data_IF_357762546891
#
_entry.id   IF_357762546891
#
_cell.length_a   1.000
_cell.length_b   1.000
_cell.length_c   1.000
_cell.angle_alpha   90.00
_cell.angle_beta   90.00
_cell.angle_gamma   90.00
#
_symmetry.space_group_name_H-M   'P 1'
#
loop_
_entity.id
_entity.type
_entity.pdbx_description
1 polymer ?
#
# COMPACT_ATOMS: atom_id res chain seq x y z
N UNK A 1 -41.90 25.82 17.36
CA UNK A 1 -40.74 24.35 17.99
C UNK A 1 -39.87 24.00 17.30
N UNK A 2 -38.18 24.85 18.11
CA UNK A 2 -37.37 24.77 17.01
C UNK A 2 -36.63 24.65 18.40
N UNK A 3 -36.22 23.32 19.17
CA UNK A 3 -35.16 23.38 19.83
C UNK A 3 -34.75 22.04 19.91
N UNK A 4 -33.68 21.44 19.76
CA UNK A 4 -32.56 20.10 20.26
C UNK A 4 -32.07 20.01 18.69
N UNK A 5 -30.88 20.46 18.89
CA UNK A 5 -29.24 20.05 18.13
C UNK A 5 -28.21 20.80 18.67
N UNK A 6 -27.84 20.54 20.60
CA UNK A 6 -26.91 20.82 21.13
C UNK A 6 -26.44 20.12 21.89
N UNK A 7 -25.46 19.24 21.48
CA UNK A 7 -24.56 18.16 22.06
C UNK A 7 -23.67 17.72 20.90
N UNK A 8 -22.88 18.48 20.00
CA UNK A 8 -21.64 17.50 19.43
C UNK A 8 -20.46 17.78 20.25
N UNK A 9 -19.90 17.14 21.36
CA UNK A 9 -18.82 17.32 22.01
C UNK A 9 -17.65 18.63 21.26
N UNK A 10 -17.30 18.96 22.15
CA UNK A 10 -15.85 19.84 21.80
C UNK A 10 -14.92 19.63 21.46
N UNK A 11 -14.51 18.39 21.27
CA UNK A 11 -13.49 17.50 20.83
C UNK A 11 -12.90 17.31 19.29
N UNK A 12 -14.23 18.00 18.16
CA UNK A 12 -14.04 17.75 16.76
C UNK A 12 -13.33 19.20 16.32
N UNK A 13 -13.36 19.99 17.47
CA UNK A 13 -12.80 21.60 16.52
C UNK A 13 -11.44 21.22 16.33
N UNK A 14 -10.69 20.67 17.13
CA UNK A 14 -8.95 21.02 16.38
C UNK A 14 -8.99 19.85 15.49
N UNK A 15 -9.54 18.71 15.46
CA UNK A 15 -9.14 17.77 14.79
C UNK A 15 -9.75 17.78 12.85
N UNK A 16 -10.50 19.19 13.03
CA UNK A 16 -11.14 19.67 11.91
C UNK A 16 -10.08 20.83 11.04
N UNK A 17 -9.58 21.40 11.96
CA UNK A 17 -8.32 21.90 11.74
C UNK A 17 -7.09 21.12 11.63
N UNK A 18 -6.66 20.51 11.65
CA UNK A 18 -5.47 19.61 11.54
C UNK A 18 -5.62 18.78 10.74
N UNK A 19 -6.94 18.06 10.68
CA UNK A 19 -7.13 16.98 9.51
C UNK A 19 -7.05 17.74 8.21
N UNK A 20 -7.94 19.06 7.92
CA UNK A 20 -7.75 19.80 7.10
C UNK A 20 -6.33 19.85 6.24
N UNK A 21 -5.51 20.43 7.24
CA UNK A 21 -4.26 20.79 6.71
C UNK A 21 -3.26 19.52 5.99
N UNK A 22 -3.85 18.51 6.93
CA UNK A 22 -3.03 17.31 6.50
C UNK A 22 -3.32 16.74 5.19
N UNK A 23 -4.67 16.73 4.91
CA UNK A 23 -5.44 16.01 3.47
C UNK A 23 -5.16 17.43 2.86
N UNK A 24 -4.91 18.86 2.75
CA UNK A 24 -4.60 19.70 2.37
C UNK A 24 -3.08 19.61 1.26
N UNK A 25 -2.19 19.20 2.38
CA UNK A 25 -0.69 19.16 2.18
C UNK A 25 -0.65 17.78 1.49
N UNK A 26 -1.44 17.14 1.67
CA UNK A 26 -1.31 15.57 0.95
C UNK A 26 -2.02 15.75 -0.30
N UNK A 27 -3.02 16.77 -0.45
CA UNK A 27 -3.79 17.20 -1.98
C UNK A 27 -2.69 17.99 -2.75
N UNK A 28 -2.10 18.94 -2.35
CA UNK A 28 -0.93 19.73 -2.75
C UNK A 28 -0.02 19.19 -3.28
N UNK A 29 1.04 18.37 -2.68
CA UNK A 29 1.58 17.29 -2.87
C UNK A 29 1.61 16.50 -4.00
N UNK A 30 0.36 15.81 -4.42
CA UNK A 30 -0.85 15.04 -5.13
C UNK A 30 -0.82 15.79 -6.80
N UNK A 31 -1.08 16.90 -5.86
CA UNK A 31 -1.49 18.01 -7.34
C UNK A 31 -0.43 18.60 -8.32
N UNK A 32 0.84 19.06 -7.60
CA UNK A 32 2.10 19.01 -7.82
C UNK A 32 2.80 18.57 -8.54
N UNK A 33 2.06 17.10 -8.93
CA UNK A 33 2.56 15.83 -9.64
C UNK A 33 1.73 16.50 -10.61
N UNK A 34 0.72 16.79 -10.98
CA UNK A 34 -0.50 16.39 -12.04
C UNK A 34 -0.84 17.95 -12.26
N UNK A 35 -0.10 18.68 -13.24
CA UNK A 35 -0.88 19.73 -13.78
C UNK A 35 -0.91 19.49 -15.72
N UNK A 36 -2.33 19.83 -15.45
CA UNK A 36 -3.07 18.41 -17.12
C UNK A 36 -2.56 19.75 -17.75
N UNK A 37 -1.78 19.73 -18.38
CA UNK A 37 -0.91 20.32 -20.12
C UNK A 37 -2.30 20.11 -20.77
N UNK A 38 -3.12 21.04 -20.95
CA UNK A 38 -4.10 20.95 -22.31
C UNK A 38 -3.52 20.78 -23.21
N UNK A 39 -3.64 19.68 -24.21
CA UNK A 39 -2.89 19.50 -25.39
C UNK A 39 -3.99 20.08 -26.57
N UNK A 40 -3.31 21.51 -27.23
CA UNK A 40 -4.27 21.35 -28.64
C UNK A 40 -3.26 20.24 -29.79
N UNK A 41 -3.89 19.48 -30.59
CA UNK A 41 -3.73 18.24 -31.67
C UNK A 41 -3.34 18.82 -32.71
N UNK A 42 -2.33 18.95 -33.16
CA UNK A 42 -1.46 18.87 -34.49
C UNK A 42 -1.20 17.59 -35.24
N UNK A 43 -1.51 17.65 -36.21
CA UNK A 43 -1.53 16.27 -36.93
C UNK A 43 -0.24 16.16 -37.57
N UNK A 44 -0.06 14.82 -37.26
CA UNK A 44 1.09 14.29 -39.18
C UNK A 44 2.28 13.58 -38.53
N UNK A 45 2.27 12.94 -37.46
CA UNK A 45 3.52 11.82 -37.24
C UNK A 45 2.72 10.71 -36.59
N UNK A 46 2.63 9.84 -37.21
CA UNK A 46 2.48 8.37 -37.04
C UNK A 46 3.80 7.96 -35.48
N UNK A 47 3.17 8.38 -34.58
CA UNK A 47 3.56 8.33 -33.18
C UNK A 47 3.81 6.92 -32.64
N UNK A 48 4.97 6.22 -32.78
CA UNK A 48 4.86 4.77 -32.05
C UNK A 48 4.35 4.95 -31.00
N UNK A 49 3.22 4.56 -30.73
CA UNK A 49 2.59 4.67 -28.93
C UNK A 49 3.61 3.38 -28.07
N UNK A 50 4.47 4.50 -27.24
CA UNK A 50 5.17 3.60 -25.70
C UNK A 50 4.09 3.37 -25.12
N UNK A 51 3.86 2.13 -24.69
CA UNK A 51 3.23 2.17 -23.24
C UNK A 51 4.12 1.85 -22.30
N UNK A 52 3.93 2.87 -20.99
CA UNK A 52 4.85 2.27 -20.06
C UNK A 52 4.19 1.53 -18.98
N UNK A 53 4.62 0.75 -18.43
CA UNK A 53 4.22 -0.03 -17.55
C UNK A 53 4.62 -0.11 -16.17
N UNK A 54 3.86 0.68 -15.38
CA UNK A 54 4.20 1.00 -13.86
C UNK A 54 4.41 0.07 -12.78
N UNK A 55 3.70 -1.32 -12.93
CA UNK A 55 2.91 -2.02 -11.95
C UNK A 55 3.55 -3.19 -11.47
N UNK A 56 4.54 -3.77 -13.06
CA UNK A 56 5.41 -4.76 -13.07
C UNK A 56 6.91 -4.81 -12.27
N UNK A 57 7.35 -5.61 -11.58
CA UNK A 57 8.43 -5.52 -10.81
C UNK A 57 8.03 -5.96 -9.41
N UNK A 58 9.45 -5.25 -8.59
CA UNK A 58 8.98 -6.32 -7.10
C UNK A 58 8.18 -6.05 -6.42
N UNK A 59 7.40 -6.74 -5.28
CA UNK A 59 6.75 -6.03 -4.34
C UNK A 59 7.08 -4.95 -3.56
N UNK A 60 6.37 -3.97 -4.05
CA UNK A 60 6.48 -2.46 -3.37
C UNK A 60 5.62 -2.30 -2.12
N UNK A 61 5.53 -1.25 -1.15
CA UNK A 61 4.53 -0.91 -0.37
C UNK A 61 5.08 -0.94 0.98
N UNK A 62 4.60 -1.45 2.07
CA UNK A 62 4.41 -1.54 3.97
C UNK A 62 5.57 -2.49 4.00
N UNK A 63 6.12 -2.05 4.94
CA UNK A 63 7.52 -3.16 5.11
C UNK A 63 6.72 -4.84 5.63
N UNK A 64 5.14 -4.82 6.20
CA UNK A 64 4.37 -5.70 6.54
C UNK A 64 4.44 -6.28 5.05
N UNK A 65 4.07 -6.36 4.04
CA UNK A 65 3.93 -6.41 2.81
C UNK A 65 4.57 -6.91 2.33
N UNK A 66 6.06 -5.88 2.04
CA UNK A 66 7.41 -6.13 1.77
C UNK A 66 7.80 -8.09 2.49
N UNK A 67 7.42 -7.70 3.81
CA UNK A 67 8.11 -8.94 4.88
C UNK A 67 7.35 -10.68 4.52
N UNK A 68 6.40 -10.44 4.16
CA UNK A 68 5.31 -11.18 3.77
C UNK A 68 5.42 -11.83 1.79
N UNK A 69 6.78 -10.87 1.63
CA UNK A 69 7.26 -11.75 -0.12
C UNK A 69 5.91 -11.26 -0.56
N UNK A 70 4.94 -10.06 -0.48
CA UNK A 70 3.65 -9.42 -0.97
C UNK A 70 1.88 -10.67 -0.92
N UNK A 71 2.67 -11.40 -0.31
CA UNK A 71 1.06 -12.12 0.46
C UNK A 71 0.29 -11.67 1.26
N UNK A 72 -0.44 -10.41 0.79
CA UNK A 72 -0.98 -9.59 1.67
C UNK A 72 -2.85 -9.47 1.47
N UNK A 73 -3.13 -9.80 0.21
CA UNK A 73 -4.20 -9.49 0.57
C UNK A 73 -5.61 -9.85 1.40
N UNK A 74 -5.17 -11.04 1.60
CA UNK A 74 -6.61 -11.54 2.98
C UNK A 74 -6.01 -11.17 3.86
N UNK A 75 -4.75 -10.83 4.57
CA UNK A 75 -4.48 -9.94 5.56
C UNK A 75 -4.09 -8.42 5.74
N UNK A 76 -5.05 -7.62 4.86
CA UNK A 76 -4.88 -6.64 4.50
C UNK A 76 -5.48 -6.03 5.68
N UNK A 77 -4.79 -4.93 6.10
CA UNK A 77 -5.91 -4.23 7.58
C UNK A 77 -4.95 -2.68 7.82
N UNK A 78 -5.87 -1.96 8.50
CA UNK A 78 -5.66 -0.42 8.37
C UNK A 78 -4.93 0.09 7.39
N UNK A 79 -3.86 0.98 7.84
CA UNK A 79 -4.07 1.81 6.71
C UNK A 79 -2.88 0.95 5.56
N UNK A 80 -2.24 0.06 5.86
CA UNK A 80 -1.62 -0.84 4.91
C UNK A 80 -2.56 -1.38 4.00
N UNK A 81 -3.86 -1.83 4.25
CA UNK A 81 -4.80 -2.49 3.43
C UNK A 81 -5.56 -1.36 2.78
N UNK A 82 -5.16 -0.54 2.82
CA UNK A 82 -6.34 0.49 1.99
C UNK A 82 -5.29 0.37 0.17
N UNK A 83 -4.21 0.44 0.15
CA UNK A 83 -3.67 0.06 -1.44
C UNK A 83 -3.95 -1.27 -1.80
N UNK A 84 -4.43 -2.13 -0.79
CA UNK A 84 -4.26 -3.76 -1.37
C UNK A 84 -5.65 -4.13 -2.06
N UNK A 85 -6.24 -4.01 -0.78
CA UNK A 85 -8.34 -4.62 -0.82
C UNK A 85 -8.75 -3.30 -0.46
N UNK A 86 -9.80 -2.71 -1.14
CA UNK A 86 -10.96 -2.01 -0.62
C UNK A 86 -11.30 -2.05 0.54
N UNK A 87 -11.92 -3.73 0.84
CA UNK A 87 -12.56 -3.91 1.13
C UNK A 87 -12.12 -4.15 3.11
N UNK A 88 -10.54 -3.75 2.65
CA UNK A 88 -9.68 -3.98 4.26
C UNK A 88 -10.12 -2.79 5.01
N UNK A 89 -10.40 -1.47 4.10
CA UNK A 89 -10.76 -0.40 4.99
C UNK A 89 -12.09 -0.41 6.43
N UNK A 90 -12.79 -1.51 6.01
CA UNK A 90 -13.60 -1.80 6.99
C UNK A 90 -13.25 -2.56 8.29
N UNK A 91 -11.85 -3.08 7.81
CA UNK A 91 -11.29 -4.10 9.35
C UNK A 91 -11.60 -3.23 10.04
N UNK A 92 -11.99 -3.52 11.48
CA UNK A 92 -11.82 -2.99 12.86
C UNK A 92 -10.69 -3.61 13.50
N UNK A 93 -9.73 -3.08 14.04
CA UNK A 93 -8.38 -3.96 14.86
C UNK A 93 -9.08 -3.72 16.25
N UNK A 94 -8.39 -5.21 16.58
CA UNK A 94 -8.91 -5.78 18.00
C UNK A 94 -9.31 -4.68 19.11
N UNK A 95 -8.26 -3.64 18.95
CA UNK A 95 -7.94 -2.74 20.21
C UNK A 95 -8.64 -1.41 19.83
N UNK A 96 -9.68 -1.48 18.82
CA UNK A 96 -10.44 -0.29 18.24
C UNK A 96 -12.05 -0.48 19.14
N UNK A 97 -11.67 -0.10 20.67
CA UNK A 97 -12.97 -0.07 21.61
C UNK A 97 -14.39 0.76 21.50
N UNK A 98 -14.08 1.77 20.51
CA UNK A 98 -14.72 2.93 20.71
C UNK A 98 -15.85 3.08 18.97
N UNK A 99 -16.68 3.63 18.91
CA UNK A 99 -17.43 3.39 17.51
C UNK A 99 -16.42 3.94 16.28
N UNK A 100 -15.56 4.54 16.79
CA UNK A 100 -14.99 5.43 15.97
C UNK A 100 -13.71 4.94 15.86
N UNK A 101 -12.66 4.61 15.01
CA UNK A 101 -11.39 4.11 14.93
C UNK A 101 -10.82 5.10 13.76
N UNK A 102 -9.61 5.62 14.01
CA UNK A 102 -8.84 6.57 13.12
C UNK A 102 -7.33 6.02 12.83
N UNK A 103 -6.87 5.41 11.71
CA UNK A 103 -5.34 4.73 11.54
C UNK A 103 -4.80 5.95 10.66
N UNK A 104 -3.34 6.02 11.37
CA UNK A 104 -2.48 6.82 10.07
C UNK A 104 -1.26 5.93 9.78
N UNK A 105 -0.66 6.09 8.21
CA UNK A 105 0.67 4.87 7.98
C UNK A 105 1.26 5.96 7.60
N UNK A 106 2.89 5.66 7.39
CA UNK A 106 3.75 6.13 6.46
C UNK A 106 4.89 5.11 6.59
N UNK A 107 5.14 5.00 5.20
CA UNK A 107 6.24 3.88 4.89
C UNK A 107 7.00 4.18 3.74
N UNK A 108 8.73 3.78 3.89
CA UNK A 108 9.29 3.95 3.16
C UNK A 108 10.31 3.21 2.55
N UNK A 109 10.16 3.05 1.20
CA UNK A 109 11.85 1.68 0.38
C UNK A 109 12.45 2.42 -0.21
N UNK A 110 13.50 1.58 -0.24
CA UNK A 110 14.42 2.19 -0.98
C UNK A 110 15.90 1.24 -1.53
N UNK A 111 15.45 1.22 -2.95
CA UNK A 111 16.40 -0.40 -3.58
C UNK A 111 17.21 0.34 -4.31
N UNK A 112 18.19 0.93 -3.67
CA UNK A 112 19.90 1.88 -3.96
C UNK A 112 20.95 1.31 -3.61
N UNK A 113 20.75 0.26 -2.51
CA UNK A 113 22.06 -0.06 -1.75
C UNK A 113 23.25 -0.98 -2.73
N UNK A 114 22.82 -1.92 -3.85
CA UNK A 114 23.48 -2.50 -4.52
C UNK A 114 23.95 -1.65 -5.86
N UNK A 115 25.80 -1.85 -6.20
CA UNK A 115 26.02 -0.86 -7.14
C UNK A 115 25.34 -1.51 -8.92
N UNK A 116 24.71 -2.48 -8.81
CA UNK A 116 24.13 -2.79 -9.74
C UNK A 116 22.45 -3.87 -9.73
N UNK A 117 21.48 -2.25 -9.31
CA UNK A 117 20.52 -3.14 -8.41
C UNK A 117 19.83 -3.40 -9.59
N UNK A 118 19.36 -4.81 -10.36
CA UNK A 118 18.35 -4.96 -11.56
C UNK A 118 16.78 -4.69 -11.27
N UNK A 119 16.93 -3.75 -10.55
CA UNK A 119 14.90 -3.49 -10.10
C UNK A 119 13.52 -3.62 -11.12
N UNK A 120 14.46 -3.96 -13.02
CA UNK A 120 13.50 -4.11 -13.59
C UNK A 120 13.88 -5.42 -14.18
N UNK A 121 14.43 -6.17 -13.33
CA UNK A 121 14.62 -7.64 -13.98
C UNK A 121 15.01 -7.90 -15.60
N UNK A 122 15.61 -7.42 -15.85
CA UNK A 122 16.54 -6.46 -17.59
C UNK A 122 17.58 -7.58 -17.43
N UNK A 123 17.84 -8.51 -16.35
CA UNK A 123 19.00 -8.77 -16.71
C UNK A 123 20.42 -8.70 -16.92
N UNK A 124 20.78 -7.35 -16.41
CA UNK A 124 21.80 -6.56 -16.97
C UNK A 124 23.31 -7.24 -15.88
N UNK A 125 22.77 -8.10 -15.55
CA UNK A 125 24.41 -8.82 -14.69
C UNK A 125 24.43 -9.62 -15.57
N UNK A 126 24.01 -9.96 -17.38
CA UNK A 126 24.57 -11.20 -17.79
C UNK A 126 25.81 -10.26 -19.10
N UNK A 127 25.38 -8.94 -19.17
CA UNK A 127 26.48 -8.79 -20.52
C UNK A 127 27.80 -8.50 -19.71
N UNK A 128 29.09 -9.34 -20.29
CA UNK A 128 30.18 -9.52 -19.74
C UNK A 128 31.22 -7.96 -20.19
N UNK A 129 30.21 -7.10 -20.78
CA UNK A 129 30.70 -5.68 -20.63
C UNK A 129 30.66 -4.78 -19.03
N UNK A 130 31.37 -4.87 -18.56
CA UNK A 130 31.37 -4.23 -16.75
C UNK A 130 30.83 -2.68 -17.41
N UNK A 131 31.29 -1.94 -18.25
CA UNK A 131 31.58 -0.70 -18.71
C UNK A 131 30.10 0.02 -18.93
N UNK A 132 28.84 -0.79 -19.15
CA UNK A 132 27.90 -1.06 -19.45
C UNK A 132 26.48 -1.22 -18.73
N UNK A 133 27.00 -1.62 -17.45
CA UNK A 133 25.76 -1.36 -16.30
C UNK A 133 24.92 -0.60 -16.35
N UNK A 134 23.78 -1.13 -16.92
CA UNK A 134 22.74 0.08 -16.33
C UNK A 134 22.53 0.39 -14.30
N UNK A 135 22.47 1.22 -14.24
CA UNK A 135 22.36 1.54 -12.64
C UNK A 135 20.50 1.94 -12.67
N UNK A 136 19.79 1.08 -11.92
CA UNK A 136 18.67 1.35 -11.60
C UNK A 136 18.24 1.62 -10.27
N UNK A 137 17.69 2.09 -9.73
CA UNK A 137 16.96 2.86 -8.53
C UNK A 137 15.88 3.00 -8.16
N UNK A 138 14.98 2.58 -7.25
CA UNK A 138 13.87 2.84 -6.64
C UNK A 138 13.65 3.07 -5.44
N UNK A 139 12.84 4.36 -5.23
CA UNK A 139 12.56 5.18 -4.28
C UNK A 139 10.56 4.90 -4.17
N UNK A 140 10.91 4.61 -3.25
CA UNK A 140 8.83 4.22 -2.78
C UNK A 140 8.73 4.92 -1.66
N UNK A 141 7.40 5.94 -1.30
CA UNK A 141 7.02 5.94 -0.14
C UNK A 141 5.41 6.45 -0.72
N UNK A 142 5.05 5.82 0.77
CA UNK A 142 3.28 6.11 0.87
C UNK A 142 3.07 7.00 2.31
N UNK A 143 1.78 7.56 2.20
CA UNK A 143 0.74 7.42 3.69
C UNK A 143 -0.38 7.55 3.54
N UNK A 144 -0.87 6.91 4.36
CA UNK A 144 -2.37 6.81 3.99
C UNK A 144 -3.09 6.72 5.75
N UNK A 145 -4.69 7.52 5.52
CA UNK A 145 -5.63 7.44 6.37
C UNK A 145 -6.68 6.85 6.35
N UNK A 146 -7.03 6.10 8.01
CA UNK A 146 -7.89 5.15 7.42
C UNK A 146 -9.17 5.84 8.54
N UNK A 147 -10.49 5.91 8.36
CA UNK A 147 -11.18 6.21 9.64
C UNK A 147 -12.44 5.14 9.26
N UNK A 148 -12.45 4.10 10.64
CA UNK A 148 -13.62 3.33 10.68
C UNK A 148 -14.90 4.17 11.75
N UNK A 149 -15.96 3.46 10.81
CA UNK A 149 -17.55 4.14 12.18
C UNK A 149 -18.29 2.64 11.88
N UNK A 150 -18.30 1.94 13.26
CA UNK A 150 -18.85 0.68 13.50
C UNK A 150 -18.15 -0.08 12.29
N UNK A 151 -19.12 -0.67 11.05
CA UNK A 151 -18.92 -1.43 10.58
C UNK A 151 -18.48 -0.79 8.99
N UNK A 152 -18.34 0.45 8.87
CA UNK A 152 -18.21 1.72 7.82
C UNK A 152 -17.01 1.91 8.12
N UNK A 153 -15.94 1.95 6.77
CA UNK A 153 -14.54 2.45 6.61
C UNK A 153 -14.21 3.09 5.50
N UNK A 154 -13.70 4.59 6.08
CA UNK A 154 -13.61 5.36 4.18
C UNK A 154 -11.56 5.27 4.77
N UNK A 155 -10.81 5.17 3.35
CA UNK A 155 -9.49 5.23 3.36
C UNK A 155 -8.88 5.62 2.64
N UNK A 156 -8.07 6.50 2.75
CA UNK A 156 -7.40 7.44 1.66
C UNK A 156 -5.47 6.92 1.67
N UNK A 157 -4.93 6.41 0.68
CA UNK A 157 -3.72 6.27 0.31
C UNK A 157 -3.25 7.49 -0.91
N UNK A 158 -1.54 7.65 -0.39
CA UNK A 158 -1.26 8.40 -1.60
C UNK A 158 0.24 7.45 -1.76
N UNK A 159 0.46 6.92 -2.67
CA UNK A 159 1.92 5.94 -3.27
C UNK A 159 2.48 7.20 -3.93
N UNK A 160 3.84 7.05 -3.68
CA UNK A 160 4.74 7.63 -4.76
C UNK A 160 6.05 6.54 -4.92
N UNK A 161 6.48 6.39 -6.41
CA UNK A 161 7.40 6.00 -6.88
C UNK A 161 8.20 6.43 -7.86
N UNK A 162 9.33 6.70 -7.66
CA UNK A 162 10.17 7.33 -8.27
C UNK A 162 11.65 6.55 -8.70
N UNK A 163 11.43 6.31 -10.13
CA UNK A 163 12.18 5.06 -10.68
C UNK A 163 13.18 5.96 -11.73
N UNK A 164 14.60 5.86 -10.96
CA UNK A 164 15.66 6.25 -12.23
C UNK A 164 17.11 5.26 -12.57
N UNK A 165 17.03 5.35 -13.81
CA UNK A 165 17.79 4.87 -14.65
C UNK A 165 18.46 5.45 -15.40
N UNK A 166 19.88 4.77 -15.15
CA UNK A 166 21.12 5.46 -16.02
C UNK A 166 21.83 4.24 -17.15
N UNK A 167 21.74 4.72 -18.62
CA UNK A 167 22.17 4.09 -19.48
C UNK A 167 23.44 4.64 -19.74
N UNK A 168 24.90 4.44 -19.67
CA UNK A 168 25.87 4.36 -20.47
C UNK A 168 25.82 4.70 -21.98
N UNK A 169 25.69 5.68 -22.47
CA UNK A 169 25.73 5.33 -24.31
C UNK A 169 26.96 5.11 -24.68
N UNK A 170 27.11 4.81 -26.01
CA UNK A 170 28.07 4.14 -26.97
C UNK A 170 29.27 5.31 -26.79
N UNK A 171 28.52 6.39 -26.61
CA UNK A 171 29.31 7.89 -27.32
C UNK A 171 30.07 8.20 -25.55
N UNK A 172 31.07 8.32 -25.41
CA UNK A 172 32.30 8.31 -24.22
C UNK A 172 31.81 10.20 -23.78
N UNK A 173 31.31 9.99 -22.59
CA UNK A 173 30.91 11.22 -21.97
C UNK A 173 29.34 11.52 -22.02
N UNK A 174 28.35 11.02 -22.56
CA UNK A 174 27.00 11.01 -22.42
C UNK A 174 26.49 9.93 -21.92
N UNK A 175 26.14 9.98 -20.49
CA UNK A 175 25.27 9.44 -19.56
C UNK A 175 23.92 9.43 -20.02
N UNK A 176 22.81 9.45 -20.24
CA UNK A 176 21.66 9.41 -20.52
C UNK A 176 21.06 8.95 -19.30
N UNK A 177 20.54 9.76 -18.40
CA UNK A 177 19.52 9.75 -17.31
C UNK A 177 18.12 9.89 -17.43
N UNK A 178 17.30 8.90 -17.13
CA UNK A 178 15.98 8.93 -17.12
C UNK A 178 15.36 8.68 -15.40
N UNK A 179 14.47 9.51 -15.24
CA UNK A 179 13.71 9.37 -14.09
C UNK A 179 12.12 8.87 -14.60
N UNK A 180 11.71 8.28 -13.82
CA UNK A 180 9.87 7.72 -13.58
C UNK A 180 9.26 8.53 -12.63
N UNK A 181 8.81 9.30 -12.41
CA UNK A 181 7.79 9.90 -11.27
C UNK A 181 6.36 8.98 -11.35
N UNK A 182 6.05 7.82 -10.36
CA UNK A 182 4.39 7.65 -10.00
C UNK A 182 3.96 7.50 -8.90
N UNK A 183 2.77 8.47 -9.30
CA UNK A 183 2.29 8.34 -7.92
C UNK A 183 0.84 7.95 -8.20
N UNK A 184 -0.27 7.08 -7.09
CA UNK A 184 -1.06 6.81 -6.86
C UNK A 184 -1.85 7.08 -5.70
N UNK A 185 -3.17 7.35 -6.01
CA UNK A 185 -4.32 7.82 -4.62
C UNK A 185 -5.29 6.79 -4.96
N UNK A 186 -5.50 6.21 -3.55
CA UNK A 186 -6.86 5.29 -3.63
C UNK A 186 -7.67 5.88 -2.73
N UNK A 187 -8.87 5.96 -3.21
CA UNK A 187 -10.25 6.83 -2.30
C UNK A 187 -11.01 5.29 -1.87
N UNK A 188 -11.00 4.87 -1.16
CA UNK A 188 -11.39 3.31 -0.95
C UNK A 188 -12.56 3.49 0.11
N UNK A 189 -13.73 2.78 0.56
CA UNK A 189 -14.89 2.81 0.78
C UNK A 189 -14.85 1.39 1.07
N UNK A 190 -15.80 1.11 2.10
CA UNK A 190 -16.36 -0.27 2.59
C UNK A 190 -17.09 -0.30 3.55
N UNK A 191 -17.69 -1.61 3.59
CA UNK A 191 -18.63 -2.42 4.57
C UNK A 191 -18.35 -3.37 4.79
N UNK A 192 -18.57 -3.43 6.07
CA UNK A 192 -18.88 -4.88 7.13
C UNK A 192 -20.12 -5.44 7.05
N UNK A 193 -20.56 -6.64 6.47
CA UNK A 193 -21.80 -7.57 6.32
C UNK A 193 -21.94 -8.85 7.70
N UNK A 194 -22.71 -8.83 7.98
CA UNK A 194 -22.71 -10.09 8.99
C UNK A 194 -21.99 -9.89 10.27
N UNK A 195 -22.23 -8.83 10.87
CA UNK A 195 -20.79 -8.85 12.24
C UNK A 195 -19.62 -8.50 11.83
N UNK A 196 -19.45 -7.93 10.33
CA UNK A 196 -18.03 -8.11 9.96
C UNK A 196 -17.49 -8.99 9.34
N UNK A 197 -17.95 -9.97 9.26
CA UNK A 197 -17.43 -11.18 8.49
C UNK A 197 -17.30 -11.15 7.28
N UNK A 198 -18.24 -10.34 7.04
CA UNK A 198 -18.24 -10.28 4.92
C UNK A 198 -17.74 -8.93 4.72
N UNK A 199 -16.82 -8.67 4.22
CA UNK A 199 -16.35 -7.23 4.35
C UNK A 199 -16.62 -6.96 2.65
N UNK A 200 -16.95 -5.84 1.62
CA UNK A 200 -16.99 -5.76 0.65
C UNK A 200 -16.44 -3.76 0.51
N UNK A 201 -15.55 -3.53 -0.68
CA UNK A 201 -15.43 -2.23 -0.71
C UNK A 201 -14.81 -1.71 -1.67
N UNK A 202 -14.96 -0.84 -2.30
CA UNK A 202 -14.55 -0.21 -3.69
C UNK A 202 -13.95 1.05 -4.03
N UNK A 203 -13.93 1.62 -4.55
CA UNK A 203 -13.12 3.62 -4.90
C UNK A 203 -12.24 3.33 -6.29
N UNK A 204 -12.28 4.83 -6.58
CA UNK A 204 -11.65 5.12 -7.34
C UNK A 204 -9.58 5.33 -7.10
N UNK A 205 -9.34 4.76 -8.05
CA UNK A 205 -7.86 5.20 -8.40
C UNK A 205 -7.32 6.07 -9.03
N UNK A 206 -6.76 7.27 -8.36
CA UNK A 206 -6.07 8.19 -9.49
C UNK A 206 -4.16 7.62 -9.28
N UNK A 207 -4.46 7.77 -11.00
CA UNK A 207 -2.76 7.57 -11.07
C UNK A 207 -2.25 9.22 -11.98
N UNK A 208 -1.07 9.30 -11.15
CA UNK A 208 -0.59 10.37 -12.08
C UNK A 208 1.16 9.93 -12.45
N UNK A 209 2.05 10.55 -13.28
CA UNK A 209 2.88 10.08 -14.19
C UNK A 209 3.90 11.10 -14.39
N UNK A 210 5.05 11.38 -14.22
CA UNK A 210 6.20 12.10 -14.68
C UNK A 210 6.97 11.44 -15.41
N UNK A 211 7.83 12.12 -16.28
CA UNK A 211 9.24 11.70 -16.90
C UNK A 211 9.63 12.56 -16.99
N UNK A 212 10.84 12.60 -16.14
CA UNK A 212 12.17 13.76 -16.04
C UNK A 212 13.14 13.02 -17.57
N UNK A 213 13.26 13.59 -18.08
CA UNK A 213 15.47 13.33 -19.00
C UNK A 213 16.53 14.20 -18.49
N UNK A 214 17.51 13.82 -18.35
CA UNK A 214 18.65 14.38 -17.75
C UNK A 214 18.89 15.95 -19.15
N UNK A 215 18.83 17.21 -18.62
CA UNK A 215 19.65 17.71 -20.04
C UNK A 215 18.28 18.63 -20.57
N UNK A 216 16.94 18.16 -20.19
CA UNK A 216 15.39 18.33 -20.58
C UNK A 216 14.94 19.34 -19.19
N UNK A 217 14.49 20.73 -19.32
CA UNK A 217 13.84 21.00 -18.47
C UNK A 217 12.44 21.00 -18.54
N UNK A 218 11.74 20.24 -19.63
CA UNK A 218 10.93 19.56 -19.58
C UNK A 218 10.29 18.27 -18.81
N UNK A 219 9.17 18.56 -18.22
CA UNK A 219 8.59 17.26 -17.48
C UNK A 219 7.57 16.52 -18.39
N UNK A 220 7.22 15.74 -18.66
CA UNK A 220 6.37 15.09 -19.15
C UNK A 220 5.31 15.02 -18.04
N UNK A 221 4.06 14.85 -18.09
CA UNK A 221 3.22 14.64 -16.81
C UNK A 221 1.70 14.33 -17.89
N UNK A 222 1.22 12.92 -17.36
CA UNK A 222 0.07 12.52 -17.50
C UNK A 222 -1.07 11.79 -16.16
N UNK A 223 -2.16 11.95 -16.45
CA UNK A 223 -2.87 11.46 -15.15
C UNK A 223 -3.99 10.73 -15.28
N UNK A 224 -4.50 9.10 -14.99
CA UNK A 224 -5.33 8.66 -15.14
C UNK A 224 -6.42 8.21 -13.76
N UNK A 225 -7.44 7.84 -14.17
CA UNK A 225 -8.46 7.35 -13.92
C UNK A 225 -8.63 5.75 -13.57
N UNK A 226 -8.83 5.03 -13.04
CA UNK A 226 -9.28 3.69 -12.64
C UNK A 226 -10.29 3.40 -11.49
N UNK A 227 -10.43 2.21 -11.38
CA UNK A 227 -11.66 1.74 -9.83
C UNK A 227 -10.95 0.51 -9.74
N UNK A 228 -11.25 0.53 -8.64
CA UNK A 228 -10.87 -1.08 -7.76
C UNK A 228 -12.04 -1.27 -6.43
N UNK A 229 -11.38 -2.97 -6.44
CA UNK A 229 -12.85 -3.37 -5.44
C UNK A 229 -12.46 -4.62 -5.25
N UNK A 230 -13.26 -5.58 -3.75
CA UNK A 230 -12.71 -6.16 -3.60
C UNK A 230 -13.66 -6.97 -1.95
N UNK A 231 -13.04 -8.05 -1.47
CA UNK A 231 -13.72 -8.21 -0.56
C UNK A 231 -13.04 -9.10 0.50
N UNK A 232 -13.29 -9.43 1.47
CA UNK A 232 -12.66 -10.28 2.56
C UNK A 232 -13.78 -11.30 3.48
N UNK A 233 -13.06 -12.01 3.26
CA UNK A 233 -14.45 -12.85 4.54
C UNK A 233 -12.96 -13.35 5.64
N UNK A 234 -13.86 -12.97 6.61
CA UNK A 234 -13.26 -13.11 8.18
C UNK A 234 -13.91 -13.92 9.14
N UNK A 235 -14.31 -15.49 9.11
CA UNK A 235 -15.65 -15.37 10.26
C UNK A 235 -15.01 -15.64 11.59
N UNK A 236 -15.62 -15.01 12.54
CA UNK A 236 -15.60 -14.69 13.68
C UNK A 236 -15.76 -16.21 14.45
N UNK A 237 -14.41 -16.35 15.27
CA UNK A 237 -13.63 -17.26 15.95
C UNK A 237 -12.65 -18.14 14.79
N UNK A 238 -12.68 -17.84 13.81
CA UNK A 238 -12.20 -18.73 12.55
C UNK A 238 -11.02 -18.73 13.15
N UNK A 239 -10.05 -19.33 12.26
CA UNK A 239 -8.38 -19.31 11.97
C UNK A 239 -7.85 -19.05 10.52
N UNK A 240 -9.01 -18.86 9.64
CA UNK A 240 -8.63 -18.26 8.65
C UNK A 240 -9.62 -16.94 8.15
N UNK A 241 -8.72 -16.65 6.85
CA UNK A 241 -9.10 -15.41 6.05
C UNK A 241 -9.06 -15.46 4.72
N UNK A 242 -10.27 -15.35 3.87
CA UNK A 242 -10.19 -15.51 2.29
C UNK A 242 -10.88 -14.22 1.52
N UNK A 243 -10.09 -13.76 0.63
CA UNK A 243 -9.86 -12.57 0.47
C UNK A 243 -9.90 -12.31 -1.77
N UNK A 244 -9.97 -11.35 -2.28
CA UNK A 244 -9.99 -11.34 -3.23
C UNK A 244 -9.82 -9.76 -3.56
N UNK A 245 -8.92 -8.88 -4.65
CA UNK A 245 -9.14 -7.96 -4.69
C UNK A 245 -8.99 -7.25 -6.42
N UNK A 246 -9.48 -6.60 -7.17
CA UNK A 246 -9.33 -6.18 -8.69
C UNK A 246 -9.19 -4.87 -9.06
N UNK A 247 -8.21 -4.50 -9.41
CA UNK A 247 -7.87 -3.26 -9.97
C UNK A 247 -8.52 -3.06 -11.57
N UNK A 248 -8.72 -1.97 -12.12
CA UNK A 248 -9.28 -1.69 -13.69
C UNK A 248 -7.99 -1.12 -13.96
N UNK A 249 -7.89 -1.70 -15.73
CA UNK A 249 -6.91 -0.88 -16.23
C UNK A 249 -6.99 0.48 -16.60
N UNK A 250 -5.91 1.46 -16.25
CA UNK A 250 -5.73 3.08 -16.45
C UNK A 250 -5.16 2.87 -18.11
N UNK A 251 -6.30 3.86 -19.22
CA UNK A 251 -5.41 4.82 -19.87
C UNK A 251 -5.01 6.52 -20.18
N UNK A 252 -3.88 6.51 -20.25
CA UNK A 252 -3.79 8.02 -20.42
C UNK A 252 -2.34 8.13 -21.08
N UNK A 253 -3.06 9.53 -21.89
CA UNK A 253 -2.20 9.86 -23.23
C UNK A 253 -1.08 10.94 -22.51
N UNK A 254 0.06 11.22 -22.91
CA UNK A 254 1.08 11.61 -22.61
C UNK A 254 0.99 12.60 -24.11
N UNK A 255 1.15 14.50 -23.90
CA UNK A 255 1.05 14.86 -25.04
C UNK A 255 2.04 14.89 -25.41
N UNK A 256 1.81 15.32 -27.28
CA UNK A 256 3.15 15.32 -27.69
C UNK A 256 4.04 16.93 -27.87
N UNK A 257 5.36 16.52 -27.57
CA UNK A 257 6.33 17.65 -27.24
C UNK A 257 6.89 17.71 -28.25
N UNK A 258 7.94 19.21 -28.72
CA UNK A 258 9.04 18.87 -29.58
C UNK A 258 10.48 17.89 -29.05
N UNK A 259 10.68 17.04 -30.43
CA UNK A 259 11.09 16.20 -30.21
C UNK A 259 10.62 14.66 -29.26
N UNK A 260 9.82 14.79 -28.98
CA UNK A 260 9.05 13.29 -28.09
C UNK A 260 7.46 13.40 -28.52
N UNK A 261 7.45 11.75 -29.15
CA UNK A 261 6.28 11.75 -30.17
C UNK A 261 5.16 11.78 -28.77
N UNK A 262 3.91 11.49 -28.93
CA UNK A 262 2.80 11.09 -28.15
C UNK A 262 3.30 9.81 -28.14
N UNK A 263 2.83 9.45 -26.03
CA UNK A 263 2.92 7.94 -25.50
C UNK A 263 1.72 7.52 -25.36
N UNK A 264 1.31 6.60 -25.05
CA UNK A 264 0.05 6.21 -24.36
C UNK A 264 0.39 5.39 -22.96
N UNK A 265 0.30 5.94 -22.16
CA UNK A 265 0.48 4.91 -20.62
C UNK A 265 -0.49 4.12 -20.20
N UNK A 266 -0.32 3.03 -20.58
CA UNK A 266 -1.24 1.81 -19.86
C UNK A 266 -0.53 1.44 -18.68
N UNK A 267 -1.73 1.85 -17.67
CA UNK A 267 -1.42 0.55 -16.50
C UNK A 267 -2.62 -0.42 -16.21
N UNK A 268 -1.64 -1.68 -16.55
CA UNK A 268 -2.64 -3.03 -16.63
C UNK A 268 -3.38 -2.96 -15.44
N UNK A 269 -4.86 -4.15 -15.71
CA UNK A 269 -5.42 -4.75 -14.93
C UNK A 269 -5.05 -5.44 -14.04
N UNK A 270 -5.27 -6.28 -12.76
CA UNK A 270 -4.91 -7.08 -11.79
C UNK A 270 -5.76 -7.64 -10.80
N UNK A 271 -5.38 -8.65 -11.00
CA UNK A 271 -6.19 -9.37 -9.70
C UNK A 271 -5.42 -10.01 -8.74
N UNK A 272 -5.65 -10.02 -7.20
CA UNK A 272 -5.22 -10.45 -6.37
C UNK A 272 -6.17 -11.57 -5.90
N UNK A 273 -6.00 -12.78 -5.58
CA UNK A 273 -6.74 -13.72 -4.93
C UNK A 273 -5.68 -14.01 -3.65
N UNK A 274 -6.00 -14.48 -2.57
CA UNK A 274 -5.31 -14.62 -1.43
C UNK A 274 -6.46 -15.49 -0.11
N UNK A 275 -5.50 -16.05 0.63
CA UNK A 275 -5.91 -17.10 1.53
C UNK A 275 -4.57 -16.86 3.01
N UNK A 276 -5.44 -16.89 3.92
CA UNK A 276 -4.50 -17.13 5.33
C UNK A 276 -5.20 -17.69 6.03
N UNK A 277 -4.48 -18.27 7.01
CA UNK A 277 -4.62 -18.96 8.54
C UNK A 277 -3.25 -18.87 8.89
N UNK A 278 -4.05 -19.07 10.69
CA UNK A 278 -3.00 -18.75 11.66
C UNK A 278 -3.32 -19.81 12.58
N UNK A 279 -1.94 -20.41 13.11
CA UNK A 279 -2.21 -21.26 14.63
C UNK A 279 -1.92 -20.46 15.64
N UNK A 280 -2.01 -20.82 16.50
CA UNK A 280 -1.96 -20.43 18.25
C UNK A 280 -3.03 -20.29 18.75
N UNK A 281 -2.91 -19.80 20.25
CA UNK A 281 -3.60 -19.46 20.91
C UNK A 281 -4.87 -18.27 20.57
N UNK A 282 -3.51 -16.82 20.20
CA UNK A 282 -3.84 -16.49 19.52
C UNK A 282 -5.47 -15.88 18.39
N UNK A 283 -6.40 -15.27 18.56
CA UNK A 283 -7.60 -15.45 17.92
C UNK A 283 -7.11 -14.41 16.38
N UNK A 284 -7.25 -15.18 15.20
CA UNK A 284 -7.12 -14.22 13.82
C UNK A 284 -8.23 -13.67 13.68
N UNK A 285 -9.82 -13.85 13.72
CA UNK A 285 -10.77 -13.08 13.61
C UNK A 285 -11.60 -12.84 14.83
N UNK A 286 -11.26 -12.15 16.29
CA UNK A 286 -11.76 -11.93 17.31
C UNK A 286 -12.99 -11.38 17.19
N UNK A 287 -14.34 -11.50 17.65
CA UNK A 287 -15.51 -10.75 17.84
C UNK A 287 -14.79 -9.33 18.07
N UNK A 288 -15.60 -8.13 17.72
CA UNK A 288 -14.75 -6.85 18.05
C UNK A 288 -16.16 -6.68 18.95
N UNK A 289 -15.54 -6.30 20.40
CA UNK A 289 -16.82 -5.87 21.34
C UNK A 289 -16.24 -4.38 21.78
N UNK A 290 -17.34 -3.08 21.74
CA UNK A 290 -17.15 -2.16 21.69
C UNK A 290 -17.03 -1.64 23.50
N UNK A 291 -16.72 -0.60 23.63
CA UNK A 291 -16.52 -0.02 25.25
C UNK A 291 -18.52 0.07 25.33
N UNK A 292 -19.11 0.67 24.48
CA UNK A 292 -20.40 0.81 24.48
C UNK A 292 -21.19 -0.44 25.17
N UNK A 293 -20.93 -1.36 24.43
CA UNK A 293 -21.53 -2.69 24.57
C UNK A 293 -21.47 -3.10 26.34
N UNK A 294 -19.81 -2.96 26.16
CA UNK A 294 -19.66 -3.64 27.75
C UNK A 294 -19.71 -2.68 28.67
N UNK A 295 -20.14 -1.52 28.36
CA UNK A 295 -21.14 -0.42 29.92
C UNK A 295 -22.53 -0.52 29.94
N UNK A 296 -22.88 -1.07 28.67
CA UNK A 296 -24.38 -1.23 28.54
C UNK A 296 -24.54 -2.26 28.89
N UNK A 297 -23.95 -3.49 28.74
CA UNK A 297 -23.99 -4.92 29.74
C UNK A 297 -23.51 -4.48 31.26
N UNK A 298 -22.72 -3.59 31.94
CA UNK A 298 -22.60 -3.49 33.45
C UNK A 298 -22.99 -3.19 33.96
N UNK A 299 -23.73 -1.66 34.27
CA UNK A 299 -24.39 -0.51 34.24
C UNK A 299 -25.94 -0.61 34.08
N UNK A 300 -26.25 -1.69 32.77
CA UNK A 300 -27.87 -1.70 31.99
C UNK A 300 -28.33 -0.18 31.88
N UNK A 301 -27.49 0.75 31.75
CA UNK A 301 -27.96 1.81 30.83
C UNK A 301 -28.00 1.64 29.42
N UNK A 302 -28.88 2.49 28.83
CA UNK A 302 -28.70 1.98 27.25
C UNK A 302 -27.87 3.29 26.84
N UNK A 303 -28.30 4.14 27.52
CA UNK A 303 -26.96 5.19 26.83
C UNK A 303 -26.20 5.70 28.01
N UNK A 304 -25.01 4.85 28.07
CA UNK A 304 -23.83 4.89 28.95
C UNK A 304 -22.79 5.96 28.70
N UNK A 305 -22.77 7.08 30.23
CA UNK A 305 -22.01 8.28 29.90
C UNK A 305 -20.47 8.44 29.59
N UNK A 306 -19.75 9.07 29.67
CA UNK A 306 -18.55 9.26 29.01
C UNK A 306 -17.63 8.66 30.08
N UNK A 307 -17.57 8.73 31.00
CA UNK A 307 -17.06 7.94 32.47
C UNK A 307 -17.42 6.75 32.44
N UNK A 308 -18.64 6.24 32.12
CA UNK A 308 -18.79 4.54 32.15
C UNK A 308 -18.23 3.95 30.60
N UNK A 309 -17.98 4.71 29.21
CA UNK A 309 -17.36 4.32 28.24
C UNK A 309 -15.93 4.30 28.44
N UNK A 310 -15.45 4.96 29.02
CA UNK A 310 -14.06 4.97 29.05
C UNK A 310 -13.64 4.30 30.20
N UNK A 311 -13.79 3.87 31.09
CA UNK A 311 -14.21 3.01 32.17
C UNK A 311 -14.04 1.56 31.56
N UNK A 312 -14.92 1.53 30.64
CA UNK A 312 -14.96 0.20 29.92
C UNK A 312 -13.82 0.02 28.61
N UNK A 313 -13.71 1.12 27.78
CA UNK A 313 -12.49 0.96 27.21
C UNK A 313 -11.69 0.77 27.82
N UNK A 314 -10.66 1.12 29.22
CA UNK A 314 -9.62 0.84 29.66
C UNK A 314 -9.65 -0.98 30.43
N UNK A 315 -11.21 -1.06 30.60
CA UNK A 315 -10.90 -2.60 31.02
C UNK A 315 -10.82 -3.25 29.43
N UNK A 316 -11.27 -3.12 28.62
CA UNK A 316 -10.79 -3.88 27.57
C UNK A 316 -9.83 -3.83 26.61
N UNK A 317 -9.24 -2.61 27.13
CA UNK A 317 -7.38 -2.86 26.90
C UNK A 317 -6.36 -3.46 27.66
N UNK A 318 -6.68 -3.12 29.19
CA UNK A 318 -6.29 -4.37 30.15
C UNK A 318 -6.72 -6.11 29.33
N UNK A 319 -7.85 -6.13 29.07
CA UNK A 319 -8.16 -7.58 28.14
C UNK A 319 -7.28 -8.18 27.29
N UNK A 320 -7.27 -6.91 26.48
CA UNK A 320 -6.66 -7.31 25.13
C UNK A 320 -4.97 -7.20 25.37
N UNK A 321 -4.03 -6.52 26.23
CA UNK A 321 -2.88 -6.48 26.78
C UNK A 321 -2.59 -8.19 27.47
N UNK A 322 -3.90 -8.26 28.27
CA UNK A 322 -3.38 -9.86 29.13
C UNK A 322 -3.93 -10.91 28.15
N UNK A 323 -4.07 -10.58 26.59
CA UNK A 323 -4.38 -11.76 25.72
C UNK A 323 -2.94 -12.91 25.47
N UNK A 324 -3.30 -14.14 25.16
CA UNK A 324 -2.36 -14.93 23.95
C UNK A 324 -1.79 -14.21 23.22
N UNK A 325 -0.28 -13.96 22.86
CA UNK A 325 0.23 -13.20 21.84
C UNK A 325 0.86 -14.24 20.82
N UNK A 326 1.37 -14.98 21.33
CA UNK A 326 1.78 -16.25 20.44
C UNK A 326 0.94 -16.79 19.31
N UNK A 327 1.34 -16.28 17.89
CA UNK A 327 0.83 -17.23 17.15
C UNK A 327 1.77 -17.56 15.82
N UNK A 328 1.29 -18.23 14.60
CA UNK A 328 2.12 -18.32 13.03
C UNK A 328 1.10 -17.83 12.32
N UNK A 329 0.76 -16.92 11.67
CA UNK A 329 0.17 -16.38 10.39
C UNK A 329 0.78 -16.79 9.31
N UNK A 330 -0.10 -17.59 8.34
CA UNK A 330 1.01 -18.21 6.88
C UNK A 330 -0.04 -17.33 6.35
N UNK A 331 0.11 -17.02 5.13
CA UNK A 331 -0.48 -16.06 3.63
C UNK A 331 0.09 -16.79 2.86
N UNK A 332 -0.96 -16.67 1.69
CA UNK A 332 -0.46 -17.38 0.11
C UNK A 332 -1.53 -16.08 -0.45
N UNK A 333 -1.42 -15.80 -1.39
CA UNK A 333 -1.84 -14.83 -2.58
C UNK A 333 -1.37 -14.98 -3.90
N UNK A 334 -2.05 -15.60 -5.04
CA UNK A 334 -1.93 -15.28 -6.47
C UNK A 334 -2.09 -14.35 -7.29
N UNK A 335 -1.26 -13.28 -7.18
CA UNK A 335 -1.36 -12.36 -8.46
C UNK A 335 -1.58 -12.04 -9.87
N UNK A 336 -2.44 -12.12 -10.41
CA UNK A 336 -2.49 -11.81 -12.03
C UNK A 336 -2.13 -10.66 -12.57
N UNK A 337 -1.65 -10.54 -13.40
CA UNK A 337 -1.75 -8.92 -14.01
C UNK A 337 -1.72 -9.22 -15.36
N UNK A 338 -2.63 -8.29 -16.58
CA UNK A 338 -2.51 -8.21 -18.03
C UNK A 338 -1.31 -7.90 -18.51
N UNK A 339 -0.85 -9.10 -19.25
CA UNK A 339 0.25 -9.30 -20.28
C UNK A 339 0.20 -7.88 -21.14
N UNK A 340 1.18 -8.04 -21.89
CA UNK A 340 1.40 -7.27 -23.33
C UNK A 340 1.73 -5.92 -22.70
N UNK A 341 2.31 -5.14 -23.91
CA UNK A 341 2.97 -4.09 -23.79
C UNK A 341 3.89 -3.57 -23.88
N UNK A 342 4.74 -2.19 -23.76
CA UNK A 342 6.47 -2.31 -23.66
C UNK A 342 6.41 -1.99 -21.69
N UNK A 343 7.48 -2.84 -21.60
CA UNK A 343 7.71 -2.34 -19.87
C UNK A 343 9.03 -1.25 -19.51
N UNK A 344 8.49 -0.76 -18.86
CA UNK A 344 9.26 0.08 -18.59
C UNK A 344 10.11 1.47 -19.13
N UNK A 345 10.92 1.63 -18.79
CA UNK A 345 11.84 2.68 -19.50
C UNK A 345 12.88 2.23 -20.57
N UNK A 346 12.85 1.25 -20.92
CA UNK A 346 13.48 0.66 -21.89
C UNK A 346 13.06 0.37 -22.90
N UNK A 347 11.41 0.66 -23.34
CA UNK A 347 10.61 0.29 -24.73
C UNK A 347 10.67 -1.09 -24.85
N UNK A 348 11.46 -2.04 -24.17
CA UNK A 348 11.21 -3.60 -24.74
C UNK A 348 9.61 -3.96 -24.54
N UNK A 349 8.99 -4.66 -25.51
CA UNK A 349 7.76 -5.19 -25.27
C UNK A 349 8.12 -6.56 -23.97
N UNK A 350 6.76 -6.00 -23.37
CA UNK A 350 6.32 -7.62 -22.51
C UNK A 350 5.84 -8.55 -23.09
N UNK A 351 6.10 -9.81 -22.83
CA UNK A 351 5.42 -10.87 -23.51
C UNK A 351 3.53 -10.66 -23.50
N UNK A 352 2.92 -10.97 -24.60
CA UNK A 352 1.53 -10.90 -24.86
C UNK A 352 0.86 -12.42 -23.87
N UNK A 353 1.01 -12.18 -22.44
CA UNK A 353 0.72 -13.49 -21.82
C UNK A 353 0.14 -12.71 -20.17
N UNK A 354 -0.66 -13.49 -19.96
CA UNK A 354 -0.57 -12.36 -17.91
C UNK A 354 0.25 -13.13 -17.49
N UNK A 355 0.91 -12.06 -16.65
CA UNK A 355 2.12 -12.57 -15.50
C UNK A 355 1.21 -12.72 -14.43
N UNK A 356 1.92 -14.06 -13.62
CA UNK A 356 1.38 -14.93 -12.99
C UNK A 356 2.55 -14.94 -11.75
N UNK A 357 2.09 -14.09 -10.34
CA UNK A 357 2.85 -14.19 -9.23
C UNK A 357 2.18 -14.71 -8.18
N UNK A 358 2.75 -16.28 -8.00
CA UNK A 358 2.45 -16.52 -6.46
C UNK A 358 3.49 -16.20 -5.37
N UNK A 359 3.06 -16.11 -4.51
CA UNK A 359 2.85 -15.53 -3.31
C UNK A 359 2.93 -16.21 -2.11
N UNK A 360 4.01 -16.29 -1.26
CA UNK A 360 3.44 -16.86 0.23
C UNK A 360 4.54 -16.25 1.53
N UNK A 361 3.74 -15.82 2.85
CA UNK A 361 4.22 -15.26 3.82
C UNK A 361 3.96 -16.27 5.18
N UNK A 362 5.02 -15.55 6.03
CA UNK A 362 4.87 -15.74 7.15
C UNK A 362 4.90 -14.66 8.72
N UNK A 363 4.16 -15.06 9.60
CA UNK A 363 4.19 -13.85 10.62
C UNK A 363 4.08 -14.32 11.90
N UNK A 364 4.99 -13.67 13.01
CA UNK A 364 5.13 -14.61 14.36
C UNK A 364 5.72 -13.34 15.20
N UNK A 365 4.54 -13.28 16.32
CA UNK A 365 5.17 -12.52 17.68
C UNK A 365 6.09 -13.02 18.39
N UNK A 366 7.34 -13.18 17.97
CA UNK A 366 8.21 -14.04 18.41
C UNK A 366 8.68 -13.64 19.95
N UNK A 367 8.90 -12.08 20.38
CA UNK A 367 8.90 -11.70 21.80
C UNK A 367 7.33 -11.17 22.11
N UNK A 368 7.02 -11.62 23.18
CA UNK A 368 5.48 -11.07 23.06
C UNK A 368 5.22 -9.64 23.44
N UNK A 369 4.50 -8.98 22.88
CA UNK A 369 4.25 -7.11 23.27
C UNK A 369 5.76 -6.37 22.71
N UNK A 370 6.84 -7.35 22.09
CA UNK A 370 8.14 -6.08 21.50
C UNK A 370 8.59 -6.72 20.29
N UNK A 371 8.61 -7.67 19.88
CA UNK A 371 9.13 -7.90 18.78
C UNK A 371 8.32 -9.03 17.73
N UNK A 372 8.15 -8.25 16.40
CA UNK A 372 7.21 -9.23 15.67
C UNK A 372 8.44 -9.79 14.41
N UNK A 373 8.03 -10.82 13.66
CA UNK A 373 9.14 -11.27 12.54
C UNK A 373 8.32 -11.56 11.67
N UNK A 374 8.71 -11.33 10.21
CA UNK A 374 8.37 -11.89 9.07
C UNK A 374 9.33 -12.64 7.95
N UNK A 375 8.71 -13.23 7.57
CA UNK A 375 9.66 -13.85 6.41
C UNK A 375 8.21 -14.78 5.25
N UNK A 376 9.03 -14.49 4.30
CA UNK A 376 8.30 -14.50 2.73
C UNK A 376 8.85 -14.69 1.87
N UNK A 377 8.45 -15.63 0.25
CA UNK A 377 8.94 -14.92 -1.16
C UNK A 377 7.85 -15.68 -2.00
N UNK A 378 8.22 -15.17 -3.09
CA UNK A 378 7.35 -14.47 -4.05
C UNK A 378 8.10 -15.26 -5.38
N UNK A 379 7.26 -15.35 -6.44
CA UNK A 379 8.01 -15.59 -8.10
C UNK A 379 7.76 -14.81 -8.48
N UNK A 380 8.83 -13.73 -9.63
CA UNK A 380 8.89 -12.89 -10.54
C UNK A 380 8.98 -13.33 -11.60
N UNK A 381 7.80 -13.56 -12.90
CA UNK A 381 7.88 -13.85 -14.06
C UNK A 381 9.01 -13.13 -14.95
N UNK A 382 9.86 -14.17 -15.56
CA UNK A 382 10.41 -12.81 -17.16
C UNK A 382 9.04 -12.02 -17.79
N UNK A 383 9.40 -10.84 -17.85
CA UNK A 383 8.48 -9.57 -18.56
C UNK A 383 9.02 -9.78 -19.83
N UNK A 384 10.38 -9.90 -20.01
CA UNK A 384 10.68 -9.56 -21.48
C UNK A 384 11.32 -10.99 -22.29
N UNK A 385 11.17 -11.22 -23.24
CA UNK A 385 11.50 -11.94 -23.82
C UNK A 385 12.98 -11.85 -23.87
N UNK A 386 13.94 -13.37 -23.37
CA UNK A 386 15.38 -13.12 -23.42
C UNK A 386 15.77 -13.22 -21.91
N UNK A 387 14.69 -12.71 -21.00
CA UNK A 387 14.90 -12.29 -19.07
C UNK A 387 14.75 -13.14 -18.47
N UNK A 388 15.37 -13.50 -17.35
CA UNK A 388 15.08 -14.69 -16.57
C UNK A 388 13.97 -14.47 -15.58
N UNK A 389 13.15 -15.44 -15.04
CA UNK A 389 12.21 -15.38 -14.30
C UNK A 389 13.31 -15.32 -12.99
N UNK A 390 12.75 -14.49 -11.80
CA UNK A 390 13.57 -14.76 -10.48
C UNK A 390 12.69 -15.37 -9.27
N UNK A 391 13.01 -15.79 -8.41
CA UNK A 391 12.38 -16.00 -6.90
C UNK A 391 13.26 -14.82 -5.99
N UNK A 392 12.38 -14.29 -5.05
CA UNK A 392 12.81 -13.24 -4.06
C UNK A 392 12.53 -14.28 -2.77
N UNK A 393 13.12 -14.17 -2.09
CA UNK A 393 13.72 -14.20 -0.76
C UNK A 393 12.77 -12.31 0.27
N UNK A 394 12.01 -12.70 1.59
CA UNK A 394 11.83 -11.31 2.03
C UNK A 394 11.64 -11.63 3.24
N UNK A 395 11.99 -10.84 4.17
CA UNK A 395 12.39 -10.24 5.42
C UNK A 395 11.71 -9.08 6.06
N UNK A 396 11.11 -9.30 7.50
CA UNK A 396 10.63 -8.06 8.12
C UNK A 396 10.75 -8.08 9.72
N UNK A 397 10.84 -7.12 10.25
CA UNK A 397 10.60 -7.35 11.95
C UNK A 397 9.79 -5.48 12.01
N UNK A 398 9.34 -5.87 13.14
CA UNK A 398 8.44 -4.76 13.60
C UNK A 398 8.56 -5.07 15.16
N UNK A 399 9.48 -3.57 16.18
CA UNK A 399 9.53 -3.03 16.85
C UNK A 399 9.05 -2.17 17.85
N UNK A 400 8.32 -2.84 19.01
CA UNK A 400 6.98 -2.09 19.87
C UNK A 400 8.13 -0.89 20.16
N UNK A 401 7.72 0.48 20.51
CA UNK A 401 8.75 1.38 21.19
C UNK A 401 7.80 2.61 22.24
N UNK A 402 8.02 3.39 22.38
CA UNK A 402 7.51 3.96 23.60
C UNK A 402 5.93 4.60 23.33
N UNK A 403 5.13 4.87 24.18
CA UNK A 403 3.76 5.67 24.21
C UNK A 403 3.98 7.27 23.93
N UNK A 404 3.72 7.73 22.93
CA UNK A 404 4.05 9.17 22.68
C UNK A 404 1.88 9.33 22.03
N UNK A 405 1.72 10.46 22.46
CA UNK A 405 0.70 11.24 22.36
C UNK A 405 1.05 12.00 21.20
N UNK A 406 1.13 12.14 19.53
CA UNK A 406 1.58 13.36 19.04
C UNK A 406 0.62 14.82 19.17
N UNK A 407 0.64 15.65 19.85
CA UNK A 407 0.03 16.58 19.71
C UNK A 407 -1.30 16.70 20.74
N UNK A 408 -1.45 15.22 21.41
CA UNK A 408 -3.06 15.09 21.96
C UNK A 408 -3.74 14.00 20.95
N UNK A 409 -3.40 14.35 19.62
CA UNK A 409 -4.52 13.91 18.67
C UNK A 409 -4.97 11.79 18.70
N UNK A 410 -3.45 11.35 19.26
CA UNK A 410 -3.26 9.72 19.56
C UNK A 410 -3.86 9.45 21.00
N UNK A 411 -4.29 8.26 21.18
CA UNK A 411 -4.90 8.30 22.76
C UNK A 411 -3.64 7.97 23.33
N UNK A 412 -3.64 7.94 24.42
CA UNK A 412 -2.53 7.65 25.65
C UNK A 412 -2.24 6.26 25.22
N UNK A 413 -2.84 5.10 24.91
CA UNK A 413 -2.95 3.75 24.90
C UNK A 413 -1.79 3.21 23.93
N UNK A 414 -2.17 4.38 22.72
CA UNK A 414 -0.98 3.53 21.58
C UNK A 414 0.44 3.75 21.72
N UNK A 415 1.31 2.66 21.26
CA UNK A 415 2.12 2.66 21.48
C UNK A 415 3.05 2.79 19.89
N UNK A 416 3.97 3.30 19.83
CA UNK A 416 4.59 3.47 18.32
C UNK A 416 5.43 2.53 18.01
N UNK A 417 5.58 1.87 16.50
CA UNK A 417 5.90 0.79 16.41
C UNK A 417 7.28 1.48 15.10
N UNK A 418 8.21 0.33 15.38
CA UNK A 418 9.21 0.74 14.14
C UNK A 418 9.21 -0.30 13.29
N UNK A 419 9.47 -0.26 12.01
CA UNK A 419 9.23 -1.42 11.42
C UNK A 419 10.38 -1.40 10.51
N UNK A 420 11.29 -2.56 10.13
CA UNK A 420 12.08 -2.68 8.51
C UNK A 420 11.92 -3.81 7.91
N UNK A 421 12.36 -4.01 7.00
CA UNK A 421 11.80 -4.88 6.13
C UNK A 421 12.97 -4.82 5.09
N UNK A 422 12.89 -6.11 4.19
CA UNK A 422 13.96 -6.30 3.27
C UNK A 422 13.22 -7.69 1.81
N UNK A 423 13.80 -7.29 0.58
CA UNK A 423 13.60 -8.10 -0.30
C UNK A 423 14.50 -8.19 -1.24
N UNK A 424 15.24 -9.52 -1.79
CA UNK A 424 16.24 -9.82 -2.19
C UNK A 424 16.58 -10.89 -3.31
N UNK A 425 16.43 -10.59 -4.29
CA UNK A 425 16.52 -11.63 -5.19
C UNK A 425 17.83 -11.67 -5.86
N UNK A 426 17.79 -12.25 -7.03
CA UNK A 426 18.96 -12.16 -8.09
C UNK A 426 19.83 -11.21 -8.61
N UNK A 427 20.75 -10.23 -8.32
CA UNK A 427 21.19 -9.11 -8.81
C UNK A 427 19.79 -7.86 -8.18
N UNK A 428 19.61 -7.99 -7.30
CA UNK A 428 18.10 -7.82 -6.77
C UNK A 428 18.63 -7.11 -4.97
N UNK A 429 18.32 -6.49 -3.95
CA UNK A 429 18.03 -6.11 -3.19
C UNK A 429 17.30 -4.53 -2.41
N UNK A 430 15.87 -4.32 -2.31
CA UNK A 430 15.34 -3.75 -1.67
C UNK A 430 15.43 -3.53 -0.37
N UNK A 431 15.32 -2.84 0.80
CA UNK A 431 15.13 -2.01 2.04
C UNK A 431 14.04 -1.20 2.44
N UNK A 432 13.22 -1.91 3.21
CA UNK A 432 11.86 -1.04 3.46
C UNK A 432 11.88 -0.12 5.26
N UNK A 433 11.66 0.64 5.41
CA UNK A 433 11.32 1.36 6.82
C UNK A 433 9.88 1.69 6.98
N UNK A 434 9.18 1.81 8.12
CA UNK A 434 7.61 2.55 8.08
C UNK A 434 7.67 2.53 9.85
N UNK A 435 6.82 3.96 9.80
CA UNK A 435 6.79 4.27 11.44
C UNK A 435 5.34 3.73 11.72
N UNK A 436 4.89 3.61 12.41
CA UNK A 436 3.24 3.35 12.53
C UNK A 436 2.85 3.04 14.14
N UNK A 437 1.50 2.26 14.30
CA UNK A 437 0.86 2.08 15.95
C UNK A 437 1.24 0.61 15.82
N UNK A 438 1.75 -0.34 17.11
CA UNK A 438 1.85 -0.96 17.49
C UNK A 438 0.23 -1.61 17.79
N UNK A 439 -0.05 -2.97 17.22
CA UNK A 439 -1.24 -3.70 17.23
C UNK A 439 -1.03 -5.40 17.98
#
# INVERSE_FOLDING_TARGET
MIAACAGLPTIIAPLRSSLTLVVVALFVACCTIATPAAAQSDSGAQAQSQTVDSTRGPVTGSTRRIGLGGAFVAVAEDTEGVAINPASTAVRLPYSFQDWNVGFGLDVSVGAWLPKNDVYNQGNSASQDQTKADKSTALFGSVALLVNYRHFGVGVSAEATRNAASRANDTPGIDTHFAANFGTVHLNMAYGFLDGQLLLGAGPRLIGMSFDRAGSSSVLGTAGVGYEAGFLVKPIRQRYRLAAAVKSPIDAQLAAQPGIAASNVHVPWEVALGAAYQFGPRALNPRLVTAREVAQQTTGHQDPTDAELDHAALELFDRYEARQRWYLLVSSELSVIQGGGPVGLSGQMAMDRPVISPRVGLESEVIPHYLRLRGGSYYEPALIAGTHSRTHGTGGLDVKLFKWSVFGLLKPFNYWQLSLGADAARSYLNTAFSIGIWH
#
